data_IF_223258794908
#
_entry.id   IF_223258794908
#
_cell.length_a   1.000
_cell.length_b   1.000
_cell.length_c   1.000
_cell.angle_alpha   90.00
_cell.angle_beta   90.00
_cell.angle_gamma   90.00
#
_symmetry.space_group_name_H-M   'P 1'
#
loop_
_entity.id
_entity.type
_entity.pdbx_description
1 polymer ?
#
# COMPACT_ATOMS: atom_id res chain seq x y z
N UNK A 1 19.72 11.54 -10.98
CA UNK A 1 19.28 11.39 -11.39
C UNK A 1 17.17 11.51 -11.63
N UNK A 2 16.89 12.61 -11.67
CA UNK A 2 15.56 12.83 -11.05
C UNK A 2 14.89 11.67 -12.57
N UNK A 3 14.57 10.78 -12.07
CA UNK A 3 13.45 10.00 -13.05
C UNK A 3 12.19 10.80 -13.54
N UNK A 4 11.89 11.78 -14.55
CA UNK A 4 10.74 11.98 -14.57
C UNK A 4 10.05 11.08 -15.34
N UNK A 5 8.95 10.16 -14.19
CA UNK A 5 8.21 9.36 -14.28
C UNK A 5 7.23 9.97 -15.05
N UNK A 6 6.87 9.55 -16.49
CA UNK A 6 6.22 10.30 -17.03
C UNK A 6 4.56 10.33 -16.83
N UNK A 7 3.56 11.62 -16.60
CA UNK A 7 2.50 11.80 -15.83
C UNK A 7 1.40 10.24 -16.00
N UNK A 8 1.71 9.85 -17.43
CA UNK A 8 0.35 8.56 -17.99
C UNK A 8 1.35 7.58 -17.15
N UNK A 9 2.55 6.83 -16.81
CA UNK A 9 2.80 6.28 -15.82
C UNK A 9 2.50 6.20 -14.45
N UNK A 10 2.27 7.22 -13.91
CA UNK A 10 1.98 7.92 -12.25
C UNK A 10 0.43 7.43 -12.58
N UNK A 11 -0.35 8.08 -13.55
CA UNK A 11 -1.82 7.31 -13.39
C UNK A 11 -2.14 6.37 -13.67
N UNK A 12 -1.05 5.24 -14.28
CA UNK A 12 -1.43 4.49 -14.36
C UNK A 12 -1.16 2.78 -13.21
N UNK A 13 -0.06 3.14 -12.49
CA UNK A 13 0.07 3.08 -11.26
C UNK A 13 -1.37 3.50 -9.78
N UNK A 14 -1.48 4.44 -9.90
CA UNK A 14 -2.59 4.85 -9.50
C UNK A 14 -3.92 4.60 -9.42
N UNK A 15 -3.94 3.93 -10.54
CA UNK A 15 -5.28 3.30 -11.11
C UNK A 15 -4.87 1.38 -10.53
N UNK A 16 -3.66 1.02 -10.43
CA UNK A 16 -3.40 -0.11 -10.01
C UNK A 16 -3.43 0.24 -8.69
N UNK A 17 -2.92 0.84 -7.90
CA UNK A 17 -2.83 1.02 -6.28
C UNK A 17 -4.87 1.09 -5.96
N UNK A 18 -5.75 1.73 -6.90
CA UNK A 18 -7.08 1.80 -6.53
C UNK A 18 -7.39 0.56 -6.21
N UNK A 19 -7.26 -0.17 -7.36
CA UNK A 19 -7.70 -1.71 -7.19
C UNK A 19 -7.23 -2.84 -5.71
N UNK A 20 -5.67 -1.87 -5.15
CA UNK A 20 -5.00 -2.52 -4.44
C UNK A 20 -5.64 -2.08 -3.32
N UNK A 21 -6.06 -1.42 -3.09
CA UNK A 21 -6.95 -0.12 -2.07
C UNK A 21 -8.13 -1.02 -1.67
N UNK A 22 -9.17 -1.53 -3.17
CA UNK A 22 -10.02 -2.15 -2.92
C UNK A 22 -9.73 -3.47 -2.52
N UNK A 23 -8.75 -4.53 -2.98
CA UNK A 23 -8.77 -5.93 -2.15
C UNK A 23 -8.76 -5.84 -1.01
N UNK A 24 -7.82 -4.82 -0.58
CA UNK A 24 -7.59 -4.45 0.88
C UNK A 24 -8.74 -4.64 1.51
N UNK A 25 -10.14 -3.41 1.11
CA UNK A 25 -11.26 -3.25 1.99
C UNK A 25 -11.66 -4.55 1.76
N UNK A 26 -11.83 -5.09 0.53
CA UNK A 26 -12.67 -6.51 0.60
C UNK A 26 -11.85 -7.74 1.53
N UNK A 27 -10.80 -8.20 1.36
CA UNK A 27 -9.81 -8.94 2.58
C UNK A 27 -10.28 -8.49 4.21
N UNK A 28 -10.88 -7.28 4.21
CA UNK A 28 -10.81 -6.52 5.78
C UNK A 28 -12.33 -7.25 5.96
N UNK A 29 -13.04 -7.14 5.00
CA UNK A 29 -14.79 -7.29 5.20
C UNK A 29 -15.05 -9.21 5.19
N UNK A 30 -14.24 -9.40 3.82
CA UNK A 30 -13.95 -11.22 4.28
C UNK A 30 -13.57 -11.98 5.51
N UNK A 31 -12.31 -11.30 6.05
CA UNK A 31 -12.03 -12.15 6.50
C UNK A 31 -12.45 -11.86 8.30
N UNK A 32 -12.67 -13.28 9.08
CA UNK A 32 -13.34 -13.51 9.95
C UNK A 32 -12.72 -13.23 11.33
N UNK A 33 -11.18 -13.41 11.58
CA UNK A 33 -10.06 -13.48 12.42
C UNK A 33 -9.67 -12.25 12.52
N UNK A 34 -9.66 -11.47 13.48
CA UNK A 34 -9.47 -9.94 14.20
C UNK A 34 -8.33 -9.78 13.86
N UNK A 35 -7.34 -10.82 14.39
CA UNK A 35 -5.91 -10.18 14.15
C UNK A 35 -5.32 -10.73 12.81
N UNK A 36 -6.08 -11.34 11.43
CA UNK A 36 -5.74 -11.20 9.99
C UNK A 36 -6.07 -9.76 9.84
N UNK A 37 -7.62 -9.44 10.06
CA UNK A 37 -8.00 -8.35 9.72
C UNK A 37 -7.02 -6.99 9.83
N UNK A 38 -6.27 -7.09 11.36
CA UNK A 38 -5.31 -6.38 11.76
C UNK A 38 -4.39 -6.19 10.71
N UNK A 39 -4.02 -7.10 10.43
CA UNK A 39 -2.73 -6.96 8.99
C UNK A 39 -3.26 -6.58 7.90
N UNK A 40 -4.56 -6.87 7.48
CA UNK A 40 -4.84 -6.05 6.55
C UNK A 40 -5.17 -4.74 6.65
N UNK A 41 -5.49 -4.29 8.22
CA UNK A 41 -5.60 -2.70 8.04
C UNK A 41 -4.30 -1.90 7.88
N UNK A 42 -3.13 -2.95 8.29
CA UNK A 42 -1.60 -2.07 8.35
C UNK A 42 -1.70 -2.25 6.44
N UNK A 43 -1.83 -3.25 5.61
CA UNK A 43 -1.66 -2.97 3.86
C UNK A 43 -2.76 -1.89 3.81
N UNK A 44 -3.68 -1.33 4.28
CA UNK A 44 -4.79 -0.51 4.02
C UNK A 44 -4.16 0.57 4.01
N UNK A 45 -3.56 0.85 4.97
CA UNK A 45 -2.90 2.45 5.53
C UNK A 45 -1.64 2.28 4.44
N UNK A 46 -0.75 1.41 4.60
CA UNK A 46 0.59 1.27 3.72
C UNK A 46 -0.10 1.97 2.15
N UNK A 47 -1.39 1.05 1.36
CA UNK A 47 -1.94 1.68 0.11
C UNK A 47 -2.28 3.02 0.22
N UNK A 48 -2.81 3.07 1.48
CA UNK A 48 -3.47 4.71 1.45
C UNK A 48 -2.31 5.68 1.07
N UNK A 49 -1.04 5.76 1.71
CA UNK A 49 -0.26 6.58 2.25
C UNK A 49 0.38 6.15 1.12
N UNK A 50 1.06 5.31 -0.07
CA UNK A 50 1.16 5.14 -1.80
C UNK A 50 0.53 6.04 -2.46
N UNK A 51 -1.39 5.73 -2.70
CA UNK A 51 -1.32 6.73 -3.21
C UNK A 51 -1.27 7.82 -3.00
N UNK A 52 -1.04 8.56 -1.57
CA UNK A 52 -0.85 9.97 -1.68
C UNK A 52 0.52 10.20 -1.91
N UNK A 53 1.16 9.73 -2.00
CA UNK A 53 2.83 9.67 -2.70
C UNK A 53 2.43 9.82 -4.47
N UNK A 54 1.78 9.38 -4.69
CA UNK A 54 1.21 9.38 -6.42
C UNK A 54 0.26 10.62 -6.71
N UNK A 55 -0.51 10.95 -5.96
CA UNK A 55 -0.75 12.00 -5.94
C UNK A 55 -0.27 13.60 -5.69
N UNK A 56 0.45 13.36 -4.84
CA UNK A 56 1.76 14.25 -4.42
C UNK A 56 2.78 14.47 -5.44
N UNK A 57 3.24 13.77 -6.30
CA UNK A 57 4.31 13.67 -7.48
C UNK A 57 3.58 13.45 -8.90
N UNK A 58 1.95 13.91 -8.80
CA UNK A 58 1.15 14.47 -10.04
C UNK A 58 1.09 15.73 -9.75
N UNK A 59 1.28 16.56 -8.67
CA UNK A 59 1.29 17.64 -8.54
C UNK A 59 2.39 18.59 -8.31
N UNK A 60 3.30 18.09 -8.80
CA UNK A 60 4.99 18.53 -8.23
C UNK A 60 5.57 18.46 -7.15
N UNK A 61 5.02 18.36 -6.13
CA UNK A 61 5.26 18.45 -4.90
C UNK A 61 6.37 17.32 -4.56
N UNK A 62 7.19 17.41 -5.20
CA UNK A 62 8.47 16.67 -5.63
C UNK A 62 9.50 16.27 -4.27
N UNK A 63 9.88 16.96 -2.82
CA UNK A 63 10.89 16.86 -2.09
C UNK A 63 9.86 15.63 -0.94
N UNK A 64 8.46 16.14 -0.77
CA UNK A 64 7.82 14.99 0.05
C UNK A 64 7.14 13.51 -0.70
N UNK A 65 7.56 13.38 -2.14
CA UNK A 65 6.66 12.37 -2.66
C UNK A 65 7.60 10.98 -2.54
N UNK A 66 9.16 11.19 -2.53
CA UNK A 66 10.03 10.10 -2.36
C UNK A 66 9.49 9.13 -0.86
N UNK A 67 9.62 10.13 0.34
CA UNK A 67 9.69 9.63 1.20
C UNK A 67 8.28 9.16 1.52
N UNK A 68 7.21 10.01 0.84
CA UNK A 68 6.00 9.12 1.26
C UNK A 68 5.79 8.04 0.60
N UNK A 69 6.32 7.78 -0.92
CA UNK A 69 6.49 6.27 -1.14
C UNK A 69 7.56 5.17 -0.51
N UNK A 70 8.76 5.21 0.25
CA UNK A 70 8.96 4.63 0.98
C UNK A 70 8.78 4.16 2.10
N UNK A 71 7.49 5.48 2.71
CA UNK A 71 6.89 5.04 3.55
C UNK A 71 5.62 3.87 3.93
N UNK A 72 4.91 4.08 2.78
CA UNK A 72 3.92 3.82 1.87
C UNK A 72 4.53 2.34 2.04
N UNK A 73 5.15 1.82 1.03
CA UNK A 73 5.69 0.68 0.75
C UNK A 73 6.26 -0.06 1.87
N UNK A 74 7.03 0.65 3.37
CA UNK A 74 7.29 0.17 3.94
C UNK A 74 6.41 -0.72 4.94
N UNK A 75 5.30 0.67 5.56
CA UNK A 75 3.88 0.14 5.75
C UNK A 75 3.30 -1.04 5.28
N UNK A 76 3.16 -1.10 4.04
CA UNK A 76 2.72 -2.67 3.26
C UNK A 76 3.37 -3.53 3.61
N UNK A 77 4.95 -3.21 3.68
CA UNK A 77 5.81 -4.41 3.92
C UNK A 77 5.42 -5.20 5.27
N UNK A 78 5.08 -4.25 6.38
CA UNK A 78 5.27 -4.74 7.60
C UNK A 78 3.92 -5.56 7.81
N UNK A 79 2.35 -4.81 7.09
CA UNK A 79 1.45 -5.67 6.97
C UNK A 79 1.20 -6.91 6.53
N UNK A 80 2.13 -6.92 5.42
CA UNK A 80 2.45 -8.52 4.75
C UNK A 80 3.19 -9.45 5.68
N UNK A 81 4.37 -9.10 6.74
CA UNK A 81 4.91 -9.88 7.52
C UNK A 81 4.60 -10.48 8.37
N UNK A 82 3.39 -9.50 8.94
CA UNK A 82 2.17 -9.44 9.87
C UNK A 82 1.18 -10.35 9.44
N UNK A 83 0.88 -10.83 8.47
CA UNK A 83 -0.03 -11.52 7.96
C UNK A 83 0.92 -13.38 7.42
N UNK A 84 2.15 -12.82 7.25
CA UNK A 84 2.77 -14.17 6.94
C UNK A 84 3.37 -15.19 7.94
N UNK A 85 3.72 -14.21 9.08
CA UNK A 85 3.70 -14.59 10.01
C UNK A 85 3.08 -15.65 10.71
N UNK A 86 1.78 -15.05 11.08
CA UNK A 86 0.36 -16.10 11.20
C UNK A 86 0.34 -16.97 10.25
N UNK A 87 -0.14 -16.97 9.18
CA UNK A 87 -0.01 -18.18 8.09
C UNK A 87 0.88 -19.17 8.41
N UNK A 88 2.31 -18.89 8.55
CA UNK A 88 3.05 -20.05 8.95
C UNK A 88 2.73 -20.68 10.67
N UNK A 89 2.14 -19.42 11.79
CA UNK A 89 1.61 -20.32 12.97
C UNK A 89 0.78 -21.29 12.75
N UNK A 90 -0.22 -21.09 11.88
CA UNK A 90 -1.69 -21.91 11.72
C UNK A 90 -0.84 -23.21 10.80
N UNK A 91 -0.08 -23.35 10.03
CA UNK A 91 0.40 -24.17 9.10
C UNK A 91 1.95 -25.19 10.00
N UNK A 92 2.28 -24.76 10.79
CA UNK A 92 3.14 -25.33 11.45
C UNK A 92 4.77 -25.22 11.24
#
# INVERSE_FOLDING_TARGET
MHIVESSTELVVRFVIELFWIYACIYAVRSTKLIYWKQGWYVILLGCLVHATYIVVALVDILPYAGMLRNLGMGIVAVGILMLAKRMKEIMG
#
